data_IF_878287901613
#
_entry.id   IF_878287901613
#
_cell.length_a   1.000
_cell.length_b   1.000
_cell.length_c   1.000
_cell.angle_alpha   90.00
_cell.angle_beta   90.00
_cell.angle_gamma   90.00
#
_symmetry.space_group_name_H-M   'P 1'
#
loop_
_entity.id
_entity.type
_entity.pdbx_description
1 polymer ?
#
# COMPACT_ATOMS: atom_id res chain seq x y z
N UNK A 1 16.83 -29.48 23.16
CA UNK A 1 16.84 -28.71 21.71
C UNK A 1 16.99 -27.03 22.45
N UNK A 2 18.32 -26.68 21.82
CA UNK A 2 18.33 -25.49 22.41
C UNK A 2 17.27 -24.23 21.51
N UNK A 3 16.41 -23.18 22.58
CA UNK A 3 15.20 -22.28 22.40
C UNK A 3 16.15 -21.29 21.80
N UNK A 4 16.37 -20.88 20.60
CA UNK A 4 17.08 -19.40 20.58
C UNK A 4 15.88 -18.36 21.04
N UNK A 5 16.09 -17.19 21.38
CA UNK A 5 15.48 -16.26 21.83
C UNK A 5 16.19 -14.59 21.62
N UNK A 6 15.35 -13.83 21.00
CA UNK A 6 15.72 -12.44 21.03
C UNK A 6 15.79 -12.64 19.46
N UNK A 7 15.36 -13.18 18.40
CA UNK A 7 14.79 -12.99 17.26
C UNK A 7 13.86 -12.65 16.86
N UNK A 8 12.65 -12.31 17.72
CA UNK A 8 11.57 -11.36 17.33
C UNK A 8 11.40 -10.20 17.87
N UNK A 9 11.19 -8.96 17.02
CA UNK A 9 11.10 -7.84 17.46
C UNK A 9 9.79 -7.39 18.57
N UNK A 10 8.83 -8.75 18.52
CA UNK A 10 7.45 -8.98 19.32
C UNK A 10 7.58 -9.73 20.65
N UNK A 11 9.12 -10.46 20.36
CA UNK A 11 9.35 -11.04 22.23
C UNK A 11 10.24 -10.63 22.55
N UNK A 12 10.06 -9.19 23.37
CA UNK A 12 11.47 -9.23 24.53
C UNK A 12 11.79 -9.71 25.09
N UNK A 13 13.14 -10.54 25.44
CA UNK A 13 13.64 -11.61 26.26
C UNK A 13 13.16 -11.23 27.75
N UNK A 14 12.64 -12.46 28.37
CA UNK A 14 12.21 -11.90 29.79
C UNK A 14 13.26 -11.26 30.92
N UNK A 15 14.34 -11.78 30.30
CA UNK A 15 15.68 -10.85 31.30
C UNK A 15 16.03 -9.35 30.44
N UNK A 16 15.19 -9.13 29.29
CA UNK A 16 15.14 -7.38 28.77
C UNK A 16 14.29 -6.86 30.16
N UNK A 17 13.30 -7.50 29.95
CA UNK A 17 12.54 -6.87 30.94
C UNK A 17 13.16 -5.81 32.24
N UNK A 18 14.54 -6.24 32.69
CA UNK A 18 15.20 -5.84 33.74
C UNK A 18 16.26 -4.73 33.66
N UNK A 19 16.27 -4.33 31.94
CA UNK A 19 17.32 -3.59 31.09
C UNK A 19 16.36 -2.77 30.86
N UNK A 20 16.55 -1.75 31.76
CA UNK A 20 15.58 -0.51 31.46
C UNK A 20 15.77 0.01 29.40
N UNK A 21 16.49 -0.52 28.85
CA UNK A 21 16.88 -0.17 27.83
C UNK A 21 16.73 -1.10 26.86
N UNK A 22 15.61 -1.98 26.86
CA UNK A 22 15.11 -2.83 25.92
C UNK A 22 13.67 -2.02 25.03
N UNK A 23 13.99 -1.27 24.19
CA UNK A 23 12.84 -0.72 23.47
C UNK A 23 11.74 -1.33 23.30
N UNK A 24 10.26 -1.30 23.95
CA UNK A 24 9.42 -2.03 23.97
C UNK A 24 8.86 -2.15 22.69
N UNK A 25 8.61 -3.27 22.76
CA UNK A 25 8.09 -3.60 20.85
C UNK A 25 6.98 -3.05 20.67
N UNK A 26 7.04 -2.18 19.33
CA UNK A 26 5.94 -1.28 19.05
C UNK A 26 4.74 -1.64 19.22
N UNK A 27 3.89 -1.12 19.90
CA UNK A 27 2.69 -1.38 20.43
C UNK A 27 1.59 -1.52 19.09
N UNK A 28 1.94 -0.94 18.02
CA UNK A 28 1.38 -1.26 17.01
C UNK A 28 2.34 -2.17 15.64
N UNK A 29 3.08 -2.38 15.89
CA UNK A 29 3.65 -3.63 15.04
C UNK A 29 3.10 -4.90 16.36
N UNK A 30 3.21 -4.74 17.89
CA UNK A 30 2.53 -5.98 18.39
C UNK A 30 0.99 -5.88 18.52
N UNK A 31 0.11 -5.00 18.03
CA UNK A 31 -1.30 -4.61 18.30
C UNK A 31 -2.47 -3.86 17.19
N UNK A 32 -1.55 -3.63 16.07
CA UNK A 32 -2.00 -3.27 15.14
C UNK A 32 -3.51 -3.29 14.67
N UNK A 33 -4.35 -2.50 14.63
CA UNK A 33 -5.45 -2.34 14.05
C UNK A 33 -5.64 -2.13 12.33
N UNK A 34 -6.11 -3.04 11.56
CA UNK A 34 -6.51 -3.01 10.45
C UNK A 34 -7.66 -1.78 10.22
N UNK A 35 -6.78 -1.00 9.13
CA UNK A 35 -8.05 -0.34 8.60
C UNK A 35 -8.49 -0.42 7.44
N UNK A 36 -9.86 -0.14 6.83
CA UNK A 36 -9.61 -0.61 5.68
C UNK A 36 -10.82 0.51 4.72
N UNK A 37 -10.11 0.81 3.27
CA UNK A 37 -10.59 1.90 2.67
C UNK A 37 -11.34 0.99 1.45
N UNK A 38 -12.61 1.58 1.40
CA UNK A 38 -12.54 0.65 -0.08
C UNK A 38 -13.61 1.39 -0.59
N UNK A 39 -13.64 1.68 -2.27
CA UNK A 39 -14.09 2.13 -3.15
C UNK A 39 -14.14 1.67 -4.52
N UNK A 40 -14.63 2.52 -5.35
CA UNK A 40 -15.04 2.32 -6.81
C UNK A 40 -14.47 3.22 -7.29
N UNK A 41 -13.44 3.51 -8.68
CA UNK A 41 -13.33 4.66 -9.73
C UNK A 41 -13.96 4.03 -11.03
N UNK A 42 -14.27 4.73 -11.54
CA UNK A 42 -14.83 4.53 -13.20
C UNK A 42 -14.51 5.43 -14.09
N UNK A 43 -14.00 5.02 -15.18
CA UNK A 43 -13.51 5.76 -15.93
C UNK A 43 -14.79 6.14 -17.90
N UNK A 44 -14.57 6.71 -18.03
CA UNK A 44 -15.60 7.26 -19.57
C UNK A 44 -14.33 6.65 -20.58
N UNK A 45 -15.18 6.31 -21.59
CA UNK A 45 -13.98 6.03 -22.67
C UNK A 45 -13.29 6.99 -23.66
N UNK A 46 -14.31 8.09 -22.98
CA UNK A 46 -13.39 9.34 -23.59
C UNK A 46 -12.20 9.80 -23.21
N UNK A 47 -11.64 9.64 -21.80
CA UNK A 47 -10.77 9.91 -20.84
C UNK A 47 -9.53 9.29 -21.54
N UNK A 48 -8.53 10.84 -21.33
CA UNK A 48 -7.00 10.75 -21.88
C UNK A 48 -5.94 9.54 -21.27
N UNK A 49 -4.73 9.65 -21.86
CA UNK A 49 -3.63 9.93 -20.90
C UNK A 49 -3.33 11.14 -20.32
N UNK A 50 -4.00 12.05 -19.49
CA UNK A 50 -3.79 12.75 -18.72
C UNK A 50 -4.77 12.39 -17.25
N UNK A 51 -5.55 11.53 -18.26
CA UNK A 51 -6.61 11.46 -16.53
C UNK A 51 -5.95 11.05 -15.44
N UNK A 52 -6.43 11.76 -14.30
CA UNK A 52 -6.30 10.93 -12.93
C UNK A 52 -7.04 10.68 -11.79
N UNK A 53 -7.71 9.84 -11.21
CA UNK A 53 -8.69 9.38 -10.29
C UNK A 53 -7.71 9.85 -8.92
N UNK A 54 -8.31 9.88 -7.89
CA UNK A 54 -7.77 10.38 -6.82
C UNK A 54 -9.07 8.55 -5.80
N UNK A 55 -7.45 8.08 -5.14
CA UNK A 55 -8.29 6.88 -4.26
C UNK A 55 -8.70 7.14 -3.41
N UNK A 56 -7.92 7.44 -1.77
CA UNK A 56 -7.87 7.85 -0.89
C UNK A 56 -6.79 8.65 -0.74
N UNK A 57 -7.24 9.41 0.55
CA UNK A 57 -5.76 9.80 1.38
C UNK A 57 -5.40 8.77 2.77
N UNK A 58 -4.09 8.30 2.88
CA UNK A 58 -3.24 7.66 3.93
C UNK A 58 -2.25 8.50 4.72
N UNK A 59 -2.06 8.20 5.95
CA UNK A 59 -1.07 8.59 6.35
C UNK A 59 -0.01 8.26 5.98
N UNK A 60 1.00 9.16 6.42
CA UNK A 60 2.47 8.97 5.50
C UNK A 60 3.35 7.81 6.09
N UNK A 61 2.75 7.59 7.63
CA UNK A 61 3.94 6.38 8.47
C UNK A 61 2.55 4.98 8.63
N UNK A 62 1.74 5.04 7.47
CA UNK A 62 0.73 3.83 7.91
C UNK A 62 1.51 2.94 7.38
N UNK A 63 1.18 1.73 7.52
CA UNK A 63 1.74 0.38 6.96
C UNK A 63 0.87 -0.60 6.20
N UNK A 64 0.85 -0.35 4.98
CA UNK A 64 0.36 -1.13 3.94
C UNK A 64 0.58 -2.85 3.77
N UNK A 65 -1.30 -3.36 4.40
CA UNK A 65 -1.22 -5.06 4.54
C UNK A 65 -1.76 -5.38 2.66
N UNK A 66 -0.66 -6.77 3.15
CA UNK A 66 -1.27 -7.56 2.38
C UNK A 66 -2.75 -7.55 1.42
N UNK A 67 -3.94 -7.65 2.02
CA UNK A 67 -4.98 -7.09 1.51
C UNK A 67 -5.33 -6.59 1.13
N UNK A 68 -4.65 -5.56 0.59
CA UNK A 68 -4.51 -4.34 -0.41
C UNK A 68 -4.87 -4.39 -1.73
N UNK A 69 -5.94 -4.41 -2.67
CA UNK A 69 -5.95 -4.84 -3.67
C UNK A 69 -7.13 -3.77 -4.64
N UNK A 70 -6.76 -4.25 -6.48
CA UNK A 70 -7.55 -3.00 -6.87
C UNK A 70 -7.98 -4.23 -7.92
N UNK A 71 -9.68 -4.40 -8.75
CA UNK A 71 -10.01 -5.49 -9.36
C UNK A 71 -9.71 -4.45 -10.48
N UNK A 72 -9.42 -5.10 -11.80
CA UNK A 72 -8.82 -4.11 -12.51
C UNK A 72 -9.35 -5.20 -13.84
N UNK A 73 -10.39 -5.89 -13.80
CA UNK A 73 -10.94 -6.42 -14.82
C UNK A 73 -12.01 -6.12 -15.63
N UNK A 74 -12.40 -5.14 -15.08
CA UNK A 74 -13.40 -4.22 -15.87
C UNK A 74 -12.59 -2.77 -16.01
N UNK A 75 -11.12 -2.67 -15.78
CA UNK A 75 -10.81 -0.89 -15.89
C UNK A 75 -10.03 -0.91 -17.07
N UNK A 76 -10.93 0.23 -17.70
CA UNK A 76 -11.20 0.50 -19.24
C UNK A 76 -9.17 1.28 -20.15
N UNK A 77 -8.94 1.14 -19.03
CA UNK A 77 -7.10 1.42 -19.35
C UNK A 77 -6.51 -0.39 -19.88
N UNK A 78 -5.32 0.17 -20.37
CA UNK A 78 -4.62 -1.49 -20.73
C UNK A 78 -3.30 -1.63 -19.74
N UNK A 79 -3.34 -0.30 -18.49
CA UNK A 79 -2.25 -0.62 -17.69
C UNK A 79 -2.94 0.04 -16.40
N UNK A 80 -2.05 -0.67 -15.51
CA UNK A 80 -2.94 -0.03 -14.31
C UNK A 80 -1.45 0.53 -13.61
N UNK A 81 -1.30 1.95 -13.10
CA UNK A 81 -1.03 2.81 -12.84
C UNK A 81 -1.41 3.30 -11.28
N UNK A 82 -0.62 3.11 -10.22
CA UNK A 82 -0.97 3.77 -8.90
C UNK A 82 0.01 4.39 -8.70
N UNK A 83 0.22 5.49 -7.90
CA UNK A 83 1.08 6.33 -7.44
C UNK A 83 0.64 7.80 -6.80
N UNK A 84 1.54 8.22 -6.20
CA UNK A 84 1.12 9.56 -5.98
C UNK A 84 0.95 10.57 -7.05
N UNK A 85 0.72 11.49 -7.13
CA UNK A 85 -0.14 13.21 -7.95
C UNK A 85 1.34 13.15 -8.67
N UNK A 86 2.26 13.13 -8.11
CA UNK A 86 3.69 13.66 -8.92
C UNK A 86 4.18 12.68 -9.46
N UNK A 87 4.40 11.49 -8.72
CA UNK A 87 5.37 9.98 -9.05
C UNK A 87 4.26 9.41 -9.10
N UNK A 88 4.31 9.14 -10.62
CA UNK A 88 2.45 8.09 -10.86
C UNK A 88 2.60 6.63 -10.94
N UNK A 89 3.85 5.66 -10.87
CA UNK A 89 3.79 4.94 -10.95
C UNK A 89 4.44 4.49 -9.47
N UNK A 90 4.82 4.68 -8.71
CA UNK A 90 5.35 4.63 -7.15
C UNK A 90 5.29 3.51 -6.51
N UNK A 91 3.69 3.01 -6.61
CA UNK A 91 2.92 1.83 -5.90
C UNK A 91 3.01 0.49 -7.07
N UNK A 92 2.20 1.25 -8.00
CA UNK A 92 2.61 -0.44 -9.25
C UNK A 92 2.28 0.25 -10.39
N UNK A 93 2.63 -0.50 -11.34
CA UNK A 93 2.77 -0.35 -12.92
C UNK A 93 3.09 -1.27 -13.37
N UNK A 94 1.85 -2.00 -13.74
CA UNK A 94 1.54 -3.25 -14.63
C UNK A 94 0.32 -3.46 -15.72
N UNK A 95 0.65 -3.83 -16.88
CA UNK A 95 -0.44 -4.33 -17.46
C UNK A 95 -1.50 -4.98 -16.96
N UNK A 96 -3.04 -4.21 -17.20
CA UNK A 96 -4.27 -4.97 -17.33
C UNK A 96 -4.22 -6.62 -17.19
N UNK A 97 -3.20 -6.91 -18.34
CA UNK A 97 -3.94 -8.81 -18.57
C UNK A 97 -2.77 -9.34 -17.73
N UNK A 98 -2.00 -8.65 -16.74
CA UNK A 98 -1.04 -9.50 -15.78
C UNK A 98 -2.11 -10.18 -14.91
N UNK A 99 -3.50 -9.97 -14.56
CA UNK A 99 -3.74 -10.35 -13.20
C UNK A 99 -5.72 -9.57 -13.50
N UNK A 100 -6.66 -9.87 -12.93
CA UNK A 100 -7.90 -9.43 -12.88
C UNK A 100 -7.86 -8.67 -11.38
N UNK A 101 -6.98 -9.06 -10.88
CA UNK A 101 -7.38 -8.20 -9.14
C UNK A 101 -5.52 -8.04 -9.05
N UNK A 102 -5.02 -6.99 -9.20
CA UNK A 102 -3.57 -6.70 -8.77
C UNK A 102 -3.86 -6.47 -7.33
N UNK A 103 -2.25 -6.69 -6.52
CA UNK A 103 -2.05 -6.77 -4.94
C UNK A 103 -0.39 -5.92 -5.29
N UNK A 104 -0.59 -4.57 -4.73
CA UNK A 104 0.76 -3.98 -4.76
C UNK A 104 1.86 -4.57 -3.33
N UNK A 105 1.34 -5.25 -2.31
CA UNK A 105 1.96 -5.89 -1.43
C UNK A 105 1.48 -7.48 -1.33
N UNK A 106 2.41 -7.88 -1.29
CA UNK A 106 2.76 -9.22 -0.95
C UNK A 106 3.33 -10.03 0.69
N UNK A 107 2.84 -10.83 1.44
CA UNK A 107 3.32 -11.04 2.41
C UNK A 107 4.62 -11.97 2.49
N UNK A 108 5.44 -11.32 3.45
CA UNK A 108 7.63 -11.35 2.63
C UNK A 108 8.00 -10.80 1.59
N UNK A 109 7.43 -10.40 1.41
CA UNK A 109 8.33 -9.39 0.21
C UNK A 109 8.47 -8.19 0.78
N UNK A 110 9.47 -7.75 -0.11
CA UNK A 110 10.82 -6.44 0.07
C UNK A 110 9.98 -5.33 0.47
N UNK A 111 8.35 -4.63 0.24
CA UNK A 111 7.87 -3.93 0.88
C UNK A 111 6.50 -4.14 1.52
N UNK A 112 6.76 -5.61 2.50
CA UNK A 112 6.06 -6.03 3.20
C UNK A 112 6.14 -5.01 4.65
N UNK A 113 5.82 -5.07 5.96
CA UNK A 113 5.77 -4.29 6.84
C UNK A 113 7.04 -2.93 6.77
N UNK A 114 6.35 -2.47 5.76
CA UNK A 114 7.44 -0.60 5.01
C UNK A 114 6.47 0.09 5.33
N UNK A 115 7.05 1.21 6.12
CA UNK A 115 5.95 2.61 6.35
C UNK A 115 5.74 3.10 4.62
N UNK A 116 4.46 3.54 4.42
CA UNK A 116 3.51 4.16 2.96
C UNK A 116 5.12 4.51 2.53
N UNK A 117 5.27 5.84 3.27
CA UNK A 117 6.42 6.66 2.52
C UNK A 117 7.96 5.82 1.64
N UNK A 118 7.72 4.64 2.65
CA UNK A 118 9.05 4.19 2.01
C UNK A 118 8.72 3.07 0.77
N UNK A 119 7.51 2.52 0.68
CA UNK A 119 6.81 1.94 -0.39
C UNK A 119 7.01 2.50 -1.67
N UNK A 120 6.46 3.60 -1.32
CA UNK A 120 6.53 5.30 -2.42
C UNK A 120 7.58 5.73 -2.56
N UNK A 121 9.02 5.22 -1.98
CA UNK A 121 10.14 5.62 -3.03
C UNK A 121 10.58 6.92 -2.06
N UNK A 122 9.49 7.48 -1.67
CA UNK A 122 9.95 8.97 -1.10
C UNK A 122 11.56 8.39 -0.12
N UNK A 123 11.93 9.99 -0.35
CA UNK A 123 13.23 10.01 0.28
C UNK A 123 13.41 10.13 1.54
N UNK A 124 12.01 10.54 2.49
CA UNK A 124 12.19 10.91 4.19
C UNK A 124 10.73 10.53 4.64
N UNK A 125 9.66 10.81 5.25
CA UNK A 125 8.80 10.55 5.45
C UNK A 125 8.01 11.95 5.77
N UNK A 126 7.29 12.76 4.67
CA UNK A 126 6.73 14.08 4.70
C UNK A 126 5.56 14.33 5.72
N UNK A 127 5.50 13.34 6.75
CA UNK A 127 4.52 13.98 7.45
C UNK A 127 3.41 13.98 6.79
N UNK A 128 2.26 13.89 8.00
CA UNK A 128 0.61 14.28 7.31
C UNK A 128 -0.13 12.68 6.48
N UNK A 129 -0.47 13.09 5.51
CA UNK A 129 -1.22 12.36 4.37
C UNK A 129 -0.83 12.42 3.06
N UNK A 130 -0.67 11.04 2.57
CA UNK A 130 -0.17 11.03 1.11
C UNK A 130 -1.66 10.36 0.25
N UNK A 131 -1.61 11.06 -0.32
CA UNK A 131 -2.72 10.38 -1.52
C UNK A 131 -2.66 9.80 -2.46
N UNK A 132 -3.08 8.28 -3.01
CA UNK A 132 -3.20 7.95 -3.29
C UNK A 132 -3.81 7.84 -5.03
N UNK A 133 -3.50 7.77 -6.16
CA UNK A 133 -4.31 8.44 -7.24
C UNK A 133 -4.14 7.24 -8.46
N UNK A 134 -5.06 6.99 -9.42
CA UNK A 134 -4.70 5.63 -10.67
C UNK A 134 -4.34 6.80 -11.67
N UNK A 135 -3.48 6.49 -12.30
CA UNK A 135 -3.17 7.18 -13.62
C UNK A 135 -3.47 6.65 -15.03
N UNK A 136 -3.69 7.26 -15.95
CA UNK A 136 -4.07 6.76 -17.08
C UNK A 136 -2.50 7.60 -17.63
N UNK A 137 -1.34 6.25 -18.34
CA UNK A 137 -0.63 6.60 -19.38
C UNK A 137 -0.83 6.42 -20.91
N UNK A 138 -2.18 5.79 -21.46
CA UNK A 138 -2.12 6.03 -22.52
C UNK A 138 -4.32 6.30 -22.40
N UNK A 139 -4.98 6.89 -23.29
CA UNK A 139 -6.11 6.54 -23.83
C UNK A 139 -6.95 5.91 -23.69
N UNK A 140 -8.44 5.73 -22.49
CA UNK A 140 -8.79 4.59 -22.65
C UNK A 140 -9.60 3.72 -24.06
N UNK A 141 -9.25 2.28 -23.53
CA UNK A 141 -9.79 1.47 -24.92
C UNK A 141 -11.05 1.80 -24.63
N UNK A 142 -11.73 1.98 -23.21
CA UNK A 142 -13.47 1.74 -23.45
C UNK A 142 -13.58 2.72 -22.14
N UNK A 143 -15.21 2.23 -21.74
CA UNK A 143 -15.45 2.80 -20.42
C UNK A 143 -15.25 1.58 -19.65
N UNK A 144 -15.01 1.78 -18.10
CA UNK A 144 -14.73 0.79 -17.25
C UNK A 144 -14.80 1.15 -15.80
N UNK A 145 -14.28 0.66 -14.98
CA UNK A 145 -14.19 0.28 -13.26
C UNK A 145 -13.21 -0.43 -12.82
N UNK A 146 -12.76 0.23 -11.60
CA UNK A 146 -11.97 -0.53 -10.79
C UNK A 146 -12.01 0.08 -9.52
N UNK A 147 -13.24 -1.37 -8.56
CA UNK A 147 -13.35 -1.63 -7.48
C UNK A 147 -11.91 -1.52 -6.64
N UNK A 148 -12.00 -1.41 -5.37
CA UNK A 148 -10.35 -1.20 -4.99
C UNK A 148 -10.52 -1.50 -2.97
N UNK A 149 -9.57 -2.11 -2.54
CA UNK A 149 -9.11 -1.68 -1.36
C UNK A 149 -8.11 -1.70 -0.72
N UNK A 150 -8.12 -0.72 0.00
CA UNK A 150 -6.78 -0.30 0.57
C UNK A 150 -6.69 -0.45 2.19
N UNK A 151 -5.74 -1.00 2.60
CA UNK A 151 -5.96 -2.47 4.08
C UNK A 151 -4.69 -1.71 4.42
N UNK A 152 -4.51 -0.92 5.88
CA UNK A 152 -3.56 -0.41 6.30
C UNK A 152 -3.66 -0.34 8.12
N UNK A 153 -2.24 -0.29 8.69
CA UNK A 153 -2.20 -0.33 10.06
C UNK A 153 -1.41 1.15 10.64
N UNK A 154 -2.04 1.94 11.42
CA UNK A 154 -1.59 2.88 11.70
C UNK A 154 -0.56 2.91 13.10
N UNK A 155 0.37 3.52 13.35
CA UNK A 155 1.43 3.83 14.47
C UNK A 155 0.70 4.94 15.43
#
# INVERSE_FOLDING_TARGET
>A
MAIVKGKSDLVANYLDAFIAQSDPADPNRARGRPIYVQGTVANAATDSNTSMYHLCDLPSDCILLEHTAFDVQNWGFAQVVIGTRDDTDALLDVAKSAANTQRPITFGDANHAKELWEVLGLAANPGGTIGLYAHAEADAAGAGSMPFQVVYSFR
#
